data_IF_911357355815
#
_entry.id   IF_911357355815
#
_cell.length_a   1.000
_cell.length_b   1.000
_cell.length_c   1.000
_cell.angle_alpha   90.00
_cell.angle_beta   90.00
_cell.angle_gamma   90.00
#
_symmetry.space_group_name_H-M   'P 1'
#
loop_
_entity.id
_entity.type
_entity.pdbx_description
1 polymer ?
#
# COMPACT_ATOMS: atom_id res chain seq x y z
N UNK A 1 -31.97 2.11 64.27
CA UNK A 1 -32.93 1.17 63.76
C UNK A 1 -33.18 1.49 62.32
N UNK A 2 -32.43 0.86 61.53
CA UNK A 2 -32.88 -0.25 60.77
C UNK A 2 -34.04 -0.27 59.73
N UNK A 3 -33.69 -0.46 58.76
CA UNK A 3 -34.39 -0.36 57.81
C UNK A 3 -33.51 -0.54 56.20
N UNK A 4 -32.94 -1.94 56.23
CA UNK A 4 -32.62 -2.21 54.60
C UNK A 4 -33.68 -2.91 53.96
N UNK A 5 -34.05 -2.52 52.74
CA UNK A 5 -34.87 -2.65 52.01
C UNK A 5 -34.04 -2.85 50.87
N UNK A 6 -33.78 -4.44 50.38
CA UNK A 6 -33.06 -5.06 48.76
C UNK A 6 -34.17 -5.26 47.97
N UNK A 7 -34.27 -3.93 46.75
CA UNK A 7 -34.80 -4.51 45.84
C UNK A 7 -34.43 -5.64 45.31
N UNK A 8 -35.97 -6.57 45.26
CA UNK A 8 -36.13 -7.93 44.62
C UNK A 8 -35.94 -7.44 42.95
N UNK A 9 -35.49 -9.26 42.31
CA UNK A 9 -35.08 -9.12 40.75
C UNK A 9 -36.91 -9.31 40.32
N UNK A 10 -36.73 -8.73 39.35
CA UNK A 10 -37.62 -9.14 37.90
C UNK A 10 -36.78 -8.93 36.74
N UNK A 11 -36.49 -10.29 36.21
CA UNK A 11 -35.77 -10.34 34.80
C UNK A 11 -35.19 -11.33 34.31
N UNK A 12 -36.25 -12.57 34.61
CA UNK A 12 -35.78 -13.95 34.25
C UNK A 12 -36.35 -14.31 32.55
N UNK A 13 -36.16 -13.49 31.77
CA UNK A 13 -37.23 -14.00 30.70
C UNK A 13 -36.35 -13.61 29.43
N UNK A 14 -35.11 -12.56 29.00
CA UNK A 14 -34.14 -12.86 28.38
C UNK A 14 -33.23 -13.42 28.39
N UNK A 15 -33.18 -14.88 28.12
CA UNK A 15 -32.29 -15.79 27.64
C UNK A 15 -32.94 -16.79 26.82
N UNK A 16 -32.91 -16.38 25.73
CA UNK A 16 -33.41 -17.22 24.35
C UNK A 16 -33.79 -16.49 22.90
N UNK A 17 -32.64 -15.91 22.22
CA UNK A 17 -32.96 -15.52 21.15
C UNK A 17 -31.13 -14.51 20.60
N UNK A 18 -30.16 -15.36 20.93
CA UNK A 18 -29.01 -14.91 20.54
C UNK A 18 -28.93 -16.24 19.76
N UNK A 19 -29.50 -16.20 18.08
CA UNK A 19 -29.27 -17.17 17.47
C UNK A 19 -27.79 -16.63 17.02
N UNK A 20 -26.68 -17.66 17.56
CA UNK A 20 -25.46 -17.65 16.03
C UNK A 20 -25.79 -17.65 15.04
N UNK A 21 -25.83 -16.72 13.98
CA UNK A 21 -25.62 -16.24 12.63
C UNK A 21 -23.69 -17.05 12.60
N UNK A 22 -23.59 -18.00 12.34
CA UNK A 22 -22.20 -18.00 11.84
C UNK A 22 -22.14 -17.76 10.86
N UNK A 23 -21.24 -16.45 10.32
CA UNK A 23 -20.98 -15.68 9.55
C UNK A 23 -19.91 -17.10 9.36
N UNK A 24 -20.54 -18.04 7.97
CA UNK A 24 -19.39 -18.53 7.43
C UNK A 24 -18.91 -18.04 6.68
N UNK A 25 -17.79 -17.39 6.53
CA UNK A 25 -16.60 -17.01 5.97
C UNK A 25 -16.26 -18.45 5.61
N UNK A 26 -17.01 -18.32 3.74
CA UNK A 26 -16.35 -19.35 2.98
C UNK A 26 -15.31 -19.46 2.96
N UNK A 27 -14.26 -19.79 3.75
CA UNK A 27 -12.57 -19.89 3.03
C UNK A 27 -12.42 -20.53 1.95
N UNK A 28 -12.75 -20.41 0.75
CA UNK A 28 -12.40 -21.27 -0.29
C UNK A 28 -11.26 -21.80 -0.09
N UNK A 29 -11.25 -22.80 0.55
CA UNK A 29 -9.60 -23.83 0.84
C UNK A 29 -9.48 -24.09 -0.48
N UNK A 30 -8.83 -23.43 -1.49
CA UNK A 30 -7.68 -23.87 -2.87
C UNK A 30 -7.45 -25.31 -2.49
N UNK A 31 -7.92 -26.05 -2.48
CA UNK A 31 -7.67 -27.26 -2.47
C UNK A 31 -6.32 -27.54 -3.42
N UNK A 32 -4.71 -26.64 -2.85
CA UNK A 32 -3.97 -27.17 -4.14
C UNK A 32 -3.78 -28.61 -3.90
N UNK A 33 -3.75 -28.98 -5.40
CA UNK A 33 -3.41 -30.23 -5.61
C UNK A 33 -1.92 -30.04 -4.99
N UNK A 34 -1.39 -31.37 -4.93
CA UNK A 34 -0.08 -32.25 -4.70
C UNK A 34 1.05 -31.33 -5.39
N UNK A 35 1.35 -30.33 -5.64
CA UNK A 35 2.79 -29.50 -6.55
C UNK A 35 3.21 -30.57 -6.33
N UNK A 36 4.12 -31.28 -7.43
CA UNK A 36 5.31 -32.21 -7.48
C UNK A 36 6.26 -30.88 -6.86
N UNK A 37 6.82 -31.76 -6.19
CA UNK A 37 7.91 -30.87 -5.24
C UNK A 37 9.01 -31.39 -6.27
N UNK A 38 9.22 -30.47 -7.03
CA UNK A 38 10.23 -30.59 -8.02
C UNK A 38 11.58 -30.27 -6.74
N UNK A 39 11.60 -31.61 -6.59
CA UNK A 39 13.06 -32.44 -5.50
C UNK A 39 13.95 -32.10 -6.43
N UNK A 40 14.73 -30.55 -6.29
CA UNK A 40 15.80 -30.04 -6.58
C UNK A 40 16.92 -31.37 -6.49
N UNK A 41 17.08 -32.81 -6.78
CA UNK A 41 17.91 -33.55 -7.12
C UNK A 41 19.25 -32.70 -6.83
N UNK A 42 20.47 -32.29 -5.48
CA UNK A 42 21.25 -31.14 -5.33
C UNK A 42 22.97 -32.47 -6.38
N UNK A 43 22.79 -32.08 -7.47
CA UNK A 43 23.71 -32.57 -8.47
C UNK A 43 24.96 -32.22 -7.49
N UNK A 44 26.31 -33.06 -7.42
CA UNK A 44 26.81 -32.97 -6.79
C UNK A 44 28.06 -31.80 -7.52
N UNK A 45 28.60 -30.79 -6.53
CA UNK A 45 28.96 -29.39 -6.51
C UNK A 45 30.38 -30.22 -7.09
N UNK A 46 30.27 -30.27 -8.21
CA UNK A 46 31.81 -30.23 -9.42
C UNK A 46 32.39 -28.94 -9.24
N UNK A 47 33.41 -28.58 -7.75
CA UNK A 47 34.41 -28.05 -8.51
C UNK A 47 35.02 -27.68 -9.72
N UNK A 48 34.70 -26.70 -10.60
CA UNK A 48 35.00 -26.51 -11.61
C UNK A 48 36.52 -26.48 -11.42
N UNK A 49 37.72 -26.95 -12.18
CA UNK A 49 39.14 -27.20 -12.07
C UNK A 49 39.63 -25.81 -11.92
N UNK A 50 40.54 -25.15 -11.77
CA UNK A 50 41.27 -24.01 -11.74
C UNK A 50 41.62 -23.59 -13.66
N UNK A 51 42.34 -24.76 -14.02
CA UNK A 51 42.48 -24.66 -15.59
C UNK A 51 41.35 -24.50 -16.58
N UNK A 52 40.07 -25.03 -16.22
CA UNK A 52 39.22 -24.88 -16.82
C UNK A 52 38.45 -23.22 -17.04
N UNK A 53 39.20 -22.52 -16.65
CA UNK A 53 38.80 -21.13 -15.90
C UNK A 53 39.77 -20.42 -17.19
N UNK A 54 40.64 -20.36 -18.18
CA UNK A 54 41.19 -19.20 -19.09
C UNK A 54 40.78 -20.35 -20.16
N UNK A 55 40.34 -18.90 -20.53
CA UNK A 55 39.47 -19.17 -22.29
C UNK A 55 38.44 -19.93 -22.87
N UNK A 56 37.51 -20.83 -21.80
CA UNK A 56 36.20 -21.18 -22.12
C UNK A 56 34.73 -20.62 -21.85
N UNK A 57 34.01 -21.54 -21.96
CA UNK A 57 32.72 -21.49 -21.46
C UNK A 57 32.59 -20.54 -19.94
N UNK A 58 33.48 -20.99 -18.82
CA UNK A 58 33.41 -20.85 -17.59
C UNK A 58 34.10 -18.93 -17.45
N UNK A 59 35.07 -18.27 -18.80
CA UNK A 59 35.12 -16.68 -18.56
C UNK A 59 33.88 -16.05 -19.25
N UNK A 60 32.82 -16.70 -19.97
CA UNK A 60 31.80 -16.16 -20.71
C UNK A 60 30.79 -16.24 -19.10
N UNK A 61 30.70 -16.96 -18.06
CA UNK A 61 30.13 -17.27 -16.93
C UNK A 61 30.07 -16.17 -16.00
N UNK A 62 31.30 -15.86 -15.91
CA UNK A 62 32.03 -15.00 -14.82
C UNK A 62 31.86 -13.31 -15.37
N UNK A 63 31.89 -12.97 -17.23
CA UNK A 63 32.12 -12.23 -17.44
C UNK A 63 30.12 -11.66 -17.18
N UNK A 64 29.42 -12.74 -17.97
CA UNK A 64 28.54 -12.25 -17.35
C UNK A 64 27.78 -11.72 -15.85
N UNK A 65 28.00 -12.94 -15.10
CA UNK A 65 27.99 -12.80 -13.12
C UNK A 65 28.92 -10.76 -13.02
N UNK A 66 29.89 -10.46 -13.87
CA UNK A 66 30.63 -9.48 -13.08
C UNK A 66 29.87 -8.17 -14.36
N UNK A 67 29.26 -8.15 -15.26
CA UNK A 67 28.56 -7.02 -15.60
C UNK A 67 27.00 -7.51 -15.07
N UNK A 68 26.35 -8.34 -14.77
CA UNK A 68 25.26 -8.04 -13.95
C UNK A 68 25.80 -7.40 -12.47
N UNK A 69 26.60 -7.96 -11.43
CA UNK A 69 27.10 -7.43 -10.50
C UNK A 69 27.15 -5.96 -10.43
N UNK A 70 27.68 -5.36 -11.86
CA UNK A 70 28.24 -4.10 -11.75
C UNK A 70 26.88 -3.09 -12.09
N UNK A 71 26.33 -3.57 -12.89
CA UNK A 71 24.42 -3.18 -12.96
C UNK A 71 23.70 -2.67 -11.55
N UNK A 72 23.92 -4.18 -11.15
CA UNK A 72 23.28 -4.44 -9.56
C UNK A 72 24.42 -3.28 -8.62
N UNK A 73 25.57 -2.49 -9.36
CA UNK A 73 26.14 -1.56 -7.95
C UNK A 73 26.73 -2.43 -7.02
N UNK A 74 26.98 -3.58 -7.26
CA UNK A 74 27.89 -4.24 -6.00
C UNK A 74 29.19 -5.21 -6.22
N UNK A 75 29.44 -4.57 -7.75
CA UNK A 75 31.20 -4.75 -8.21
C UNK A 75 31.58 -3.53 -8.95
N UNK A 76 32.87 -3.28 -8.71
CA UNK A 76 33.07 -1.79 -9.31
C UNK A 76 34.72 -2.29 -10.18
N UNK A 77 34.86 -3.31 -10.21
CA UNK A 77 36.49 -4.07 -10.41
C UNK A 77 36.18 -4.15 -12.09
N UNK A 78 37.23 -4.75 -13.02
CA UNK A 78 37.43 -4.64 -14.51
C UNK A 78 35.63 -6.18 -15.22
N UNK A 79 35.85 -5.89 -15.99
CA UNK A 79 35.17 -6.92 -16.36
C UNK A 79 35.69 -7.80 -17.45
N UNK A 80 36.34 -8.35 -16.91
CA UNK A 80 37.67 -9.42 -17.87
C UNK A 80 37.12 -10.57 -17.70
N UNK A 81 36.46 -11.15 -17.21
CA UNK A 81 35.55 -12.38 -17.00
C UNK A 81 36.55 -13.36 -16.51
N UNK A 82 37.97 -12.75 -15.56
CA UNK A 82 38.15 -13.83 -14.75
C UNK A 82 38.01 -13.58 -12.96
N UNK A 83 37.76 -14.85 -12.34
CA UNK A 83 37.04 -14.90 -11.11
C UNK A 83 38.82 -14.46 -10.05
N UNK A 84 38.38 -13.19 -9.74
CA UNK A 84 39.20 -12.46 -8.87
C UNK A 84 38.94 -12.60 -7.47
N UNK A 85 39.25 -11.78 -6.48
CA UNK A 85 39.24 -11.54 -5.01
C UNK A 85 38.01 -10.86 -4.84
N UNK A 86 38.14 -9.57 -5.61
CA UNK A 86 36.82 -8.71 -5.79
C UNK A 86 35.47 -9.54 -6.60
N UNK A 87 36.05 -9.75 -7.26
CA UNK A 87 34.67 -10.69 -8.12
C UNK A 87 33.84 -11.67 -7.71
N UNK A 88 34.79 -12.65 -6.90
CA UNK A 88 34.24 -13.57 -5.46
C UNK A 88 33.40 -12.86 -4.35
N UNK A 89 33.75 -11.41 -4.04
CA UNK A 89 33.59 -10.71 -2.79
C UNK A 89 31.86 -10.21 -3.55
N UNK A 90 31.76 -10.07 -4.34
CA UNK A 90 30.55 -9.02 -4.85
C UNK A 90 29.43 -10.23 -5.10
N UNK A 91 30.34 -11.55 -5.33
CA UNK A 91 29.25 -12.60 -5.74
C UNK A 91 28.41 -13.49 -4.35
N UNK A 92 29.54 -13.20 -3.15
CA UNK A 92 28.98 -13.65 -1.65
C UNK A 92 28.44 -11.81 -0.80
N UNK A 93 28.17 -11.02 -1.39
CA UNK A 93 28.03 -10.03 -1.27
C UNK A 93 26.20 -10.01 -1.44
N UNK A 94 26.20 -10.47 -3.00
CA UNK A 94 25.15 -10.02 -3.15
C UNK A 94 23.89 -11.66 -2.89
N UNK A 95 24.94 -13.00 -2.80
CA UNK A 95 24.10 -13.83 -2.16
C UNK A 95 23.84 -14.30 -0.60
N UNK A 96 24.60 -12.86 -0.29
CA UNK A 96 24.11 -12.33 1.30
C UNK A 96 22.73 -11.62 1.24
N UNK A 97 22.50 -11.08 0.52
CA UNK A 97 21.40 -9.82 0.10
C UNK A 97 20.39 -10.46 -0.58
N UNK A 98 20.73 -11.36 -1.02
CA UNK A 98 19.23 -12.70 -1.57
C UNK A 98 18.89 -13.85 -0.06
N UNK A 99 19.60 -13.48 0.54
CA UNK A 99 19.72 -14.52 1.49
C UNK A 99 19.91 -16.13 1.37
N UNK A 100 20.77 -16.48 0.82
CA UNK A 100 21.39 -17.58 0.59
C UNK A 100 23.22 -17.64 1.02
N UNK A 101 23.55 -18.93 1.16
CA UNK A 101 25.02 -19.20 1.46
C UNK A 101 25.70 -18.72 0.93
N UNK A 102 26.83 -17.52 1.56
CA UNK A 102 27.87 -16.88 0.81
C UNK A 102 28.99 -17.59 0.67
N UNK A 103 28.80 -18.23 -0.52
CA UNK A 103 30.23 -19.29 -0.55
C UNK A 103 30.65 -18.75 -1.52
N UNK A 104 30.71 -17.93 -2.31
CA UNK A 104 31.33 -17.21 -3.53
C UNK A 104 31.06 -17.79 -4.91
N UNK A 105 30.71 -19.05 -4.66
CA UNK A 105 30.57 -19.98 -5.99
C UNK A 105 29.67 -19.23 -6.54
N UNK A 106 29.84 -19.17 -8.06
CA UNK A 106 29.18 -18.98 -9.32
C UNK A 106 28.61 -20.23 -10.32
N UNK A 107 27.30 -20.15 -10.47
CA UNK A 107 26.61 -20.85 -10.78
C UNK A 107 26.12 -20.35 -12.11
N UNK A 108 25.32 -20.82 -13.22
CA UNK A 108 24.28 -20.30 -14.33
C UNK A 108 23.13 -20.25 -13.79
N UNK A 109 22.73 -20.83 -12.87
CA UNK A 109 21.52 -20.52 -11.57
C UNK A 109 21.69 -18.76 -11.05
N UNK A 110 22.72 -18.85 -10.80
CA UNK A 110 23.21 -17.37 -9.60
C UNK A 110 23.03 -16.32 -11.00
N UNK A 111 23.73 -16.73 -11.98
CA UNK A 111 24.15 -15.63 -13.44
C UNK A 111 22.47 -15.12 -13.32
N UNK A 112 21.93 -16.27 -14.12
CA UNK A 112 20.18 -15.91 -14.30
C UNK A 112 19.77 -15.19 -13.26
N UNK A 113 20.00 -15.25 -11.56
CA UNK A 113 19.59 -14.83 -10.81
C UNK A 113 19.80 -13.64 -11.05
N UNK A 114 20.59 -12.97 -10.74
CA UNK A 114 21.55 -11.85 -11.22
C UNK A 114 21.32 -10.83 -12.45
N UNK A 115 20.94 -11.60 -13.86
CA UNK A 115 20.16 -11.24 -14.53
C UNK A 115 18.89 -10.39 -14.35
N UNK A 116 17.91 -11.60 -13.54
CA UNK A 116 16.60 -11.69 -13.86
C UNK A 116 16.39 -10.27 -12.18
N UNK A 117 17.08 -10.71 -11.11
CA UNK A 117 17.73 -8.95 -9.96
C UNK A 117 17.85 -7.59 -11.01
N UNK A 118 18.49 -7.59 -12.65
CA UNK A 118 18.76 -6.40 -13.32
C UNK A 118 17.14 -6.17 -13.57
N UNK A 119 16.71 -6.90 -14.10
CA UNK A 119 14.95 -6.75 -14.82
C UNK A 119 13.96 -5.97 -13.91
N UNK A 120 14.25 -6.83 -12.40
CA UNK A 120 13.19 -6.24 -11.55
C UNK A 120 13.71 -5.21 -11.20
N UNK A 121 14.84 -4.45 -10.68
CA UNK A 121 15.27 -3.31 -10.74
C UNK A 121 14.97 -2.19 -11.70
N UNK A 122 15.04 -2.74 -12.88
CA UNK A 122 14.86 -1.59 -14.31
C UNK A 122 13.35 -1.27 -14.34
N UNK A 123 12.25 -2.25 -13.54
CA UNK A 123 11.05 -2.36 -13.74
C UNK A 123 10.44 -1.38 -12.40
N UNK A 124 10.95 -1.60 -11.44
CA UNK A 124 10.86 -0.39 -10.16
C UNK A 124 11.01 0.50 -10.36
N UNK A 125 11.87 0.42 -10.95
CA UNK A 125 12.78 2.70 -11.33
C UNK A 125 11.36 2.99 -12.54
N UNK A 126 11.17 2.10 -13.52
CA UNK A 126 10.06 2.76 -14.27
C UNK A 126 8.83 2.83 -13.48
N UNK A 127 8.66 2.11 -12.57
CA UNK A 127 7.28 2.01 -11.91
C UNK A 127 7.53 3.18 -10.95
N UNK A 128 8.70 3.64 -10.17
CA UNK A 128 8.67 5.06 -9.41
C UNK A 128 8.41 6.06 -10.63
N UNK A 129 9.57 6.12 -11.77
CA UNK A 129 9.53 7.47 -12.46
C UNK A 129 7.61 7.29 -12.91
N UNK A 130 7.05 6.50 -13.21
CA UNK A 130 5.67 6.74 -13.84
C UNK A 130 4.60 7.01 -12.06
N UNK A 131 4.91 6.64 -11.03
CA UNK A 131 4.52 7.37 -10.20
C UNK A 131 4.43 8.41 -9.89
N UNK A 132 5.69 9.28 -9.64
CA UNK A 132 5.90 10.73 -9.54
C UNK A 132 5.46 11.10 -10.79
N UNK A 133 5.56 11.28 -11.93
CA UNK A 133 5.35 11.89 -13.17
C UNK A 133 3.09 12.04 -13.02
N UNK A 134 2.40 10.68 -12.44
CA UNK A 134 0.83 10.53 -12.02
C UNK A 134 0.64 11.73 -10.88
N UNK A 135 1.85 11.58 -9.80
CA UNK A 135 1.30 12.91 -8.56
C UNK A 135 1.90 13.84 -9.14
N UNK A 136 3.06 13.64 -9.94
CA UNK A 136 2.69 15.29 -10.63
C UNK A 136 1.54 15.81 -10.95
N UNK A 137 1.31 15.22 -12.42
CA UNK A 137 0.00 15.40 -13.04
C UNK A 137 -1.47 15.62 -12.80
N UNK A 138 -1.66 15.07 -11.20
CA UNK A 138 -2.55 15.54 -10.32
C UNK A 138 -2.58 16.38 -9.25
N UNK A 139 -1.15 16.77 -9.00
CA UNK A 139 -0.86 18.04 -8.59
C UNK A 139 -1.16 18.76 -8.99
N UNK A 140 -0.77 19.18 -10.41
CA UNK A 140 -0.74 20.57 -11.59
C UNK A 140 -2.36 20.60 -11.47
N UNK A 141 -3.40 19.02 -11.99
CA UNK A 141 -4.76 19.58 -12.19
C UNK A 141 -5.31 20.23 -11.54
N UNK A 142 -5.08 20.06 -10.18
CA UNK A 142 -5.80 20.07 -8.75
C UNK A 142 -5.08 21.83 -8.72
N UNK A 143 -4.26 22.31 -8.94
CA UNK A 143 -3.43 23.78 -8.94
C UNK A 143 -4.42 24.44 -9.80
N UNK A 144 -5.02 23.91 -10.97
CA UNK A 144 -4.64 24.75 -11.84
C UNK A 144 -6.36 24.60 -11.61
N UNK A 145 -6.97 23.92 -11.05
CA UNK A 145 -8.66 24.30 -11.39
C UNK A 145 -9.12 24.73 -9.84
N UNK A 146 -9.73 25.89 -10.16
CA UNK A 146 -9.85 26.83 -9.00
C UNK A 146 -10.83 26.73 -7.62
N UNK A 147 -11.46 25.78 -7.82
CA UNK A 147 -12.32 24.67 -6.77
C UNK A 147 -11.78 23.66 -5.95
N UNK A 148 -10.38 23.29 -6.52
CA UNK A 148 -9.80 22.49 -5.58
C UNK A 148 -7.92 22.62 -5.75
N UNK A 149 -7.59 24.05 -5.79
CA UNK A 149 -6.48 24.68 -6.06
C UNK A 149 -6.04 24.25 -3.94
N UNK A 150 -7.28 24.83 -3.25
CA UNK A 150 -7.15 24.70 -1.94
C UNK A 150 -6.98 23.68 -0.84
N UNK A 151 -7.77 21.99 -1.74
CA UNK A 151 -7.48 20.79 -1.51
C UNK A 151 -5.58 20.63 -1.23
N UNK A 152 -5.22 21.40 -1.77
CA UNK A 152 -3.47 20.71 -2.30
C UNK A 152 -2.62 21.93 -1.44
N UNK A 153 -3.09 22.98 -1.06
CA UNK A 153 -2.38 24.54 -0.61
C UNK A 153 -2.59 24.35 0.66
N UNK A 154 -3.38 23.89 1.47
CA UNK A 154 -3.55 23.62 2.49
C UNK A 154 -3.02 23.23 3.70
N UNK A 155 -2.51 23.79 4.75
CA UNK A 155 -2.02 22.78 5.98
C UNK A 155 -2.70 21.36 5.96
N UNK A 156 -1.57 20.56 6.33
CA UNK A 156 -2.66 18.81 6.39
C UNK A 156 -1.76 18.18 7.25
N UNK A 157 -0.89 19.06 8.48
CA UNK A 157 -0.51 18.21 9.40
C UNK A 157 -1.25 18.42 10.35
N UNK A 158 -1.80 17.95 11.33
CA UNK A 158 -3.17 17.73 12.38
C UNK A 158 -2.80 16.63 13.21
N UNK A 159 -1.90 17.08 14.42
CA UNK A 159 -1.73 15.93 15.58
C UNK A 159 -3.46 15.17 16.01
N UNK A 160 -3.04 14.28 16.46
CA UNK A 160 -4.17 13.67 17.27
C UNK A 160 -4.39 14.19 18.83
N UNK A 161 -5.34 14.55 19.05
CA UNK A 161 -5.39 15.26 20.66
C UNK A 161 -6.06 13.61 21.14
N UNK A 162 -5.00 13.14 21.97
CA UNK A 162 -4.96 11.77 22.80
C UNK A 162 -6.04 12.65 24.51
N UNK A 163 -5.88 13.64 24.49
CA UNK A 163 -6.88 14.45 25.86
C UNK A 163 -7.95 14.48 25.33
N UNK A 164 -8.79 14.51 24.22
CA UNK A 164 -9.81 15.17 23.87
C UNK A 164 -11.04 14.35 24.12
N UNK A 165 -12.18 15.27 24.76
CA UNK A 165 -13.38 14.31 25.58
C UNK A 165 -14.40 14.13 24.81
N UNK A 166 -14.75 13.11 24.61
CA UNK A 166 -15.77 11.78 23.36
C UNK A 166 -16.86 12.10 24.22
N UNK A 167 -17.23 12.17 25.18
CA UNK A 167 -17.93 11.97 26.08
C UNK A 167 -19.61 12.74 26.06
N UNK A 168 -19.56 14.08 25.19
CA UNK A 168 -20.61 14.68 24.56
C UNK A 168 -21.16 14.42 23.23
N UNK A 169 -19.80 13.75 22.62
CA UNK A 169 -20.68 12.77 21.44
C UNK A 169 -21.33 11.48 21.44
N UNK A 170 -20.74 10.53 22.67
CA UNK A 170 -21.64 9.45 23.07
C UNK A 170 -22.66 9.77 23.51
N UNK A 171 -23.02 10.85 24.52
CA UNK A 171 -24.18 11.21 24.86
C UNK A 171 -25.38 11.48 24.12
N UNK A 172 -25.06 11.98 23.09
CA UNK A 172 -26.11 12.65 22.05
C UNK A 172 -25.27 12.37 20.21
N UNK A 173 -25.68 10.80 20.12
CA UNK A 173 -24.65 10.68 18.98
C UNK A 173 -25.80 11.12 17.81
N UNK A 174 -24.79 11.15 16.93
CA UNK A 174 -25.07 12.10 15.49
C UNK A 174 -24.45 11.93 14.54
N UNK A 175 -24.45 11.60 13.30
CA UNK A 175 -23.85 11.21 12.26
C UNK A 175 -22.59 11.77 12.32
N UNK A 176 -22.72 12.98 12.32
CA UNK A 176 -21.54 13.92 12.16
C UNK A 176 -20.61 14.37 13.75
N UNK A 177 -21.05 13.81 14.87
CA UNK A 177 -19.98 13.47 15.58
C UNK A 177 -19.32 12.36 15.61
N UNK A 178 -19.86 11.16 14.92
CA UNK A 178 -19.30 10.04 14.71
C UNK A 178 -18.38 10.33 13.67
N UNK A 179 -18.42 10.49 12.47
CA UNK A 179 -17.59 11.18 11.43
C UNK A 179 -16.19 12.01 12.60
N UNK A 180 -16.31 13.26 12.86
CA UNK A 180 -15.21 13.75 13.55
C UNK A 180 -14.59 13.16 14.40
N UNK A 181 -14.87 11.81 15.69
CA UNK A 181 -13.88 11.56 15.72
C UNK A 181 -13.79 10.35 15.20
N UNK A 182 -14.25 10.08 13.77
CA UNK A 182 -13.34 9.10 12.79
C UNK A 182 -12.11 10.22 12.21
N UNK A 183 -12.68 10.84 11.99
CA UNK A 183 -11.39 12.28 11.50
C UNK A 183 -10.15 12.18 12.75
N UNK A 184 -10.70 12.49 14.03
CA UNK A 184 -10.03 12.97 14.83
C UNK A 184 -8.76 10.98 15.11
N UNK A 185 -9.58 9.99 14.79
CA UNK A 185 -8.82 8.88 15.60
C UNK A 185 -8.19 8.45 14.24
N UNK A 186 -8.11 9.49 13.01
CA UNK A 186 -7.51 9.13 11.58
C UNK A 186 -6.35 9.90 11.94
N UNK A 187 -6.14 11.13 12.46
CA UNK A 187 -4.67 11.61 12.81
C UNK A 187 -3.82 10.75 13.46
N UNK A 188 -3.98 10.00 14.61
CA UNK A 188 -3.56 8.91 15.31
C UNK A 188 -2.92 7.86 14.00
N UNK A 189 -2.90 7.86 13.26
CA UNK A 189 -2.42 7.07 12.10
C UNK A 189 -1.21 7.22 11.69
N UNK A 190 -0.27 6.39 11.64
CA UNK A 190 1.20 7.18 12.03
C UNK A 190 1.69 7.29 10.36
N UNK A 191 1.55 6.06 9.29
CA UNK A 191 1.98 5.17 8.24
C UNK A 191 0.73 6.63 6.89
N UNK A 192 1.65 7.44 6.24
CA UNK A 192 0.52 8.18 5.45
C UNK A 192 -0.50 7.41 4.61
N UNK A 193 0.09 6.72 3.95
CA UNK A 193 -1.22 6.21 3.09
C UNK A 193 -2.15 5.77 3.65
N UNK A 194 -2.08 4.59 4.80
CA UNK A 194 -3.13 4.32 5.83
C UNK A 194 -3.77 5.84 6.43
N UNK A 195 -3.70 6.75 6.62
CA UNK A 195 -4.44 7.63 7.04
C UNK A 195 -4.83 8.05 5.83
N UNK A 196 -4.33 8.33 4.78
CA UNK A 196 -5.28 8.76 3.98
C UNK A 196 -6.26 7.75 3.03
N UNK A 197 -5.93 6.45 3.30
CA UNK A 197 -6.89 5.30 2.94
C UNK A 197 -8.03 6.11 3.92
N UNK A 198 -8.00 5.86 5.26
CA UNK A 198 -8.84 6.21 5.96
C UNK A 198 -10.06 7.36 6.26
N UNK A 199 -9.15 8.94 5.60
CA UNK A 199 -9.63 9.79 5.52
C UNK A 199 -10.60 9.36 3.94
N UNK A 200 -10.23 8.87 2.68
CA UNK A 200 -11.11 8.44 2.20
C UNK A 200 -12.39 7.73 2.48
N UNK A 201 -12.18 7.09 3.37
CA UNK A 201 -13.51 5.97 3.85
C UNK A 201 -14.57 7.17 4.90
N UNK A 202 -13.82 7.87 5.69
CA UNK A 202 -14.73 8.72 6.41
C UNK A 202 -15.63 9.89 5.32
N UNK A 203 -14.38 10.83 4.25
CA UNK A 203 -15.57 11.66 3.46
C UNK A 203 -16.81 10.91 2.45
N UNK A 204 -16.53 9.54 2.29
CA UNK A 204 -17.42 9.06 1.43
C UNK A 204 -18.76 8.82 2.44
N UNK A 205 -18.27 8.62 3.70
CA UNK A 205 -19.98 8.72 4.59
C UNK A 205 -20.15 10.03 5.14
N UNK A 206 -19.15 11.12 5.42
CA UNK A 206 -19.77 12.09 5.01
C UNK A 206 -20.52 12.55 3.90
N UNK A 207 -20.21 12.19 2.96
CA UNK A 207 -21.26 12.54 1.44
C UNK A 207 -21.64 12.04 1.32
N UNK A 208 -22.41 10.56 1.61
CA UNK A 208 -23.54 9.98 2.22
C UNK A 208 -24.69 10.23 2.73
N UNK A 209 -24.18 10.83 3.83
CA UNK A 209 -25.11 11.69 4.73
C UNK A 209 -25.20 13.13 4.32
N UNK A 210 -25.10 13.55 3.36
CA UNK A 210 -25.01 15.19 2.64
C UNK A 210 -24.38 16.20 3.49
N UNK A 211 -23.39 15.37 3.83
CA UNK A 211 -22.40 16.34 4.30
C UNK A 211 -20.84 17.22 3.89
N UNK A 212 -21.41 17.68 2.60
CA UNK A 212 -20.45 18.22 1.19
C UNK A 212 -19.58 18.90 2.19
N UNK A 213 -19.62 19.99 2.86
CA UNK A 213 -18.43 20.85 3.10
C UNK A 213 -17.44 20.22 3.90
N UNK A 214 -18.10 19.61 4.71
CA UNK A 214 -16.93 17.87 5.45
C UNK A 214 -16.41 17.52 4.54
N UNK A 215 -16.99 16.76 3.56
CA UNK A 215 -16.75 15.64 3.10
C UNK A 215 -15.50 16.41 1.82
N UNK A 216 -15.13 17.44 1.74
CA UNK A 216 -14.51 18.24 1.69
C UNK A 216 -13.32 18.95 1.90
N UNK A 217 -13.50 19.16 2.76
CA UNK A 217 -12.90 19.46 4.22
C UNK A 217 -11.35 18.59 4.14
N UNK A 218 -12.25 17.41 4.85
CA UNK A 218 -11.72 15.82 4.77
C UNK A 218 -10.94 15.40 3.83
N UNK A 219 -11.39 15.77 2.32
CA UNK A 219 -10.18 15.86 1.17
C UNK A 219 -8.98 16.59 1.40
N UNK A 220 -9.27 18.02 1.66
CA UNK A 220 -8.02 18.64 1.55
C UNK A 220 -7.06 17.88 2.78
N UNK A 221 -7.49 17.21 3.74
CA UNK A 221 -6.69 16.49 4.64
C UNK A 221 -6.10 15.27 4.11
N UNK A 222 -6.27 14.84 3.02
CA UNK A 222 -5.42 13.82 2.23
C UNK A 222 -4.08 14.39 1.11
N UNK A 223 -2.93 14.01 1.91
CA UNK A 223 -1.41 13.96 0.93
C UNK A 223 -1.13 13.79 -0.45
N UNK A 224 -1.58 12.88 -0.76
CA UNK A 224 -1.55 12.10 -1.81
C UNK A 224 -2.69 12.22 -3.43
N UNK A 225 -1.98 13.58 -3.95
CA UNK A 225 -2.73 14.23 -4.45
C UNK A 225 -3.64 13.41 -5.81
N UNK A 226 -3.15 12.40 -5.39
CA UNK A 226 -3.89 11.02 -6.81
C UNK A 226 -5.38 10.69 -6.25
N UNK A 227 -5.21 10.63 -4.38
CA UNK A 227 -6.20 10.19 -3.70
C UNK A 227 -7.24 11.26 -3.59
N UNK A 228 -6.97 12.34 -3.47
CA UNK A 228 -8.22 13.66 -3.54
C UNK A 228 -8.39 13.73 -4.81
N UNK A 229 -7.76 13.17 -6.44
CA UNK A 229 -8.85 13.06 -7.06
C UNK A 229 -9.68 12.16 -7.20
N UNK A 230 -9.42 11.36 -6.62
CA UNK A 230 -10.09 9.92 -6.45
C UNK A 230 -11.05 9.96 -5.42
N UNK A 231 -10.91 10.87 -4.07
CA UNK A 231 -11.94 11.66 -3.26
C UNK A 231 -12.96 12.20 -3.80
N UNK A 232 -12.83 12.84 -4.65
CA UNK A 232 -13.46 14.25 -5.61
C UNK A 232 -14.85 13.18 -6.52
N UNK A 233 -14.42 12.24 -6.88
CA UNK A 233 -15.42 10.96 -7.85
C UNK A 233 -16.00 10.68 -6.38
N UNK A 234 -15.42 9.56 -5.51
CA UNK A 234 -16.49 9.42 -4.22
C UNK A 234 -17.14 10.16 -3.72
N UNK A 235 -16.72 10.97 -3.59
CA UNK A 235 -17.83 12.49 -3.58
C UNK A 235 -19.25 12.43 -4.20
N UNK A 236 -18.99 12.60 -5.44
CA UNK A 236 -20.12 12.81 -6.49
C UNK A 236 -20.95 11.60 -6.36
N UNK A 237 -20.28 10.06 -6.59
CA UNK A 237 -21.00 8.87 -6.71
C UNK A 237 -21.83 8.67 -5.30
N UNK A 238 -21.16 9.17 -4.35
CA UNK A 238 -21.53 9.05 -3.09
C UNK A 238 -23.35 9.62 -2.63
N UNK A 239 -22.93 10.70 -3.42
CA UNK A 239 -24.13 11.63 -3.21
C UNK A 239 -25.28 11.28 -4.58
N UNK A 240 -24.68 10.55 -5.13
CA UNK A 240 -25.24 10.23 -6.75
C UNK A 240 -26.26 9.17 -5.87
N UNK A 241 -25.84 8.26 -5.23
CA UNK A 241 -26.34 7.03 -4.49
C UNK A 241 -26.94 7.38 -3.53
N UNK A 242 -26.80 8.17 -2.37
CA UNK A 242 -28.10 8.62 -1.50
C UNK A 242 -29.05 10.03 -1.80
N UNK A 243 -29.25 9.96 -3.59
CA UNK A 243 -30.43 10.52 -4.50
C UNK A 243 -30.23 12.28 -4.51
N UNK A 244 -29.01 12.56 -3.74
CA UNK A 244 -28.72 13.73 -3.94
C UNK A 244 -27.93 14.38 -5.58
N UNK A 245 -28.67 14.66 -6.28
CA UNK A 245 -27.94 13.68 -7.76
C UNK A 245 -27.69 15.71 -8.28
N UNK A 246 -28.44 16.65 -7.50
CA UNK A 246 -27.75 18.03 -8.11
C UNK A 246 -26.40 18.40 -7.22
N UNK A 247 -26.12 17.99 -6.16
CA UNK A 247 -24.52 18.26 -5.57
C UNK A 247 -23.89 16.83 -6.42
N UNK A 248 -23.97 15.91 -6.54
CA UNK A 248 -23.56 15.03 -7.27
C UNK A 248 -22.66 15.41 -8.29
N UNK A 249 -23.84 16.15 -9.54
CA UNK A 249 -23.49 16.99 -10.46
C UNK A 249 -22.39 17.98 -10.10
N UNK A 250 -22.32 18.73 -9.08
CA UNK A 250 -22.00 19.63 -8.64
C UNK A 250 -20.36 19.05 -8.26
N UNK A 251 -20.54 18.51 -7.98
CA UNK A 251 -19.14 17.58 -7.21
C UNK A 251 -18.68 16.79 -8.66
N UNK A 252 -18.84 16.35 -9.19
CA UNK A 252 -18.13 15.94 -10.44
C UNK A 252 -17.88 17.01 -11.83
N UNK A 253 -18.34 18.17 -11.30
CA UNK A 253 -18.15 19.27 -12.43
C UNK A 253 -16.66 19.97 -12.01
N UNK A 254 -16.41 19.52 -10.44
CA UNK A 254 -14.74 20.20 -10.31
C UNK A 254 -13.93 19.36 -10.20
N UNK A 255 -14.24 17.78 -10.70
CA UNK A 255 -13.16 17.13 -11.10
C UNK A 255 -12.59 17.56 -12.13
N UNK A 256 -10.79 18.09 -12.04
CA UNK A 256 -10.05 18.18 -13.06
C UNK A 256 -9.31 17.16 -13.92
N UNK A 257 -9.18 15.92 -13.37
CA UNK A 257 -9.12 14.38 -14.17
C UNK A 257 -10.37 14.06 -15.33
N UNK A 258 -9.86 14.28 -16.59
CA UNK A 258 -11.22 13.97 -17.38
C UNK A 258 -11.59 12.69 -17.44
N UNK A 259 -10.67 11.73 -17.13
CA UNK A 259 -11.44 9.93 -17.16
C UNK A 259 -12.00 9.98 -15.74
N UNK A 260 -11.52 10.43 -14.45
CA UNK A 260 -12.34 10.20 -13.59
C UNK A 260 -13.76 11.27 -13.36
N UNK A 261 -13.90 12.45 -14.05
CA UNK A 261 -15.30 13.21 -14.26
C UNK A 261 -15.59 12.32 -14.86
N UNK A 262 -15.54 11.71 -16.08
CA UNK A 262 -16.18 10.78 -16.79
C UNK A 262 -17.13 9.36 -16.12
N UNK A 263 -16.00 9.07 -15.25
CA UNK A 263 -16.48 7.81 -14.61
C UNK A 263 -17.42 8.24 -13.62
N UNK A 264 -17.41 9.90 -12.92
CA UNK A 264 -18.29 10.01 -11.98
C UNK A 264 -19.88 10.57 -12.50
N UNK A 265 -20.04 10.69 -14.02
CA UNK A 265 -21.05 11.31 -14.30
C UNK A 265 -21.73 9.69 -14.85
#
# INVERSE_FOLDING_TARGET
MLGRSKPSGIFPHLRKALGAAAVMAAVSVFSAAPGHAVEVAARPSGDIPADELRGGKPGKLILRAQKALSDLGVYRGPLDGRMDVATKSAIQAYQRGIGIKADGRLTEELVESLENSIQVRVLLKRLDKIRIENISAARNALLNHPATRDLITGEKEEAADPARDKTKCFENLTVRCLLDEAIDSAKGVFKPELRDWALGEILVAQARAGLRPEAMETAGRIRDPRLIVVALRDIAEAQAASGLSKEALVAAGIIPDPMKHAEAL
#
